data_IF_075118733277
#
_entry.id   IF_075118733277
#
_cell.length_a   1.000
_cell.length_b   1.000
_cell.length_c   1.000
_cell.angle_alpha   90.00
_cell.angle_beta   90.00
_cell.angle_gamma   90.00
#
_symmetry.space_group_name_H-M   'P 1'
#
loop_
_entity.id
_entity.type
_entity.pdbx_description
1 polymer ?
#
# COMPACT_ATOMS: atom_id res chain seq x y z
N UNK A 1 3.77 -12.26 7.82
CA UNK A 1 3.60 -11.41 6.71
C UNK A 1 3.97 -10.37 6.23
N UNK A 2 4.48 -9.91 5.52
CA UNK A 2 5.26 -8.52 5.25
C UNK A 2 3.98 -7.61 4.77
N UNK A 3 4.49 -5.70 5.00
CA UNK A 3 3.75 -4.97 4.63
C UNK A 3 3.30 -5.05 3.36
N UNK A 4 4.12 -5.68 2.45
CA UNK A 4 3.59 -5.65 0.67
C UNK A 4 2.31 -6.62 0.59
N UNK A 5 2.61 -7.83 1.22
CA UNK A 5 1.64 -8.79 1.11
C UNK A 5 0.06 -8.61 1.83
N UNK A 6 0.27 -8.09 3.05
CA UNK A 6 -1.13 -7.01 3.81
C UNK A 6 -1.32 -6.69 2.79
N UNK A 7 -0.74 -5.72 1.95
CA UNK A 7 -1.56 -4.53 1.16
C UNK A 7 -2.03 -5.40 0.20
N UNK A 8 -1.39 -6.47 -0.60
CA UNK A 8 -1.76 -7.08 -1.71
C UNK A 8 -3.22 -7.92 -1.41
N UNK A 9 -3.09 -8.72 -0.12
CA UNK A 9 -4.27 -9.49 0.51
C UNK A 9 -5.85 -8.06 0.31
N UNK A 10 -5.14 -7.01 0.82
CA UNK A 10 -6.69 -6.13 0.97
C UNK A 10 -7.19 -5.70 -0.82
N UNK A 11 -5.99 -5.77 -1.44
CA UNK A 11 -6.14 -5.01 -3.25
C UNK A 11 -7.25 -6.62 -3.93
N UNK A 12 -6.97 -7.77 -3.37
CA UNK A 12 -7.77 -8.74 -3.78
C UNK A 12 -8.64 -9.19 -3.25
N UNK A 13 -8.86 -8.90 -2.14
CA UNK A 13 -10.54 -9.39 -1.04
C UNK A 13 -11.35 -8.01 -1.26
N UNK A 14 -11.26 -7.22 -1.44
CA UNK A 14 -11.68 -5.64 -0.91
C UNK A 14 -11.96 -5.12 -1.93
N UNK A 15 -11.14 -5.62 -3.20
CA UNK A 15 -11.47 -4.99 -4.78
C UNK A 15 -10.62 -3.22 -4.58
N UNK A 16 -10.16 -3.19 -3.55
CA UNK A 16 -9.40 -1.84 -3.47
C UNK A 16 -8.40 -1.10 -4.80
N UNK A 17 -8.73 -0.26 -5.73
CA UNK A 17 -7.93 0.23 -6.71
C UNK A 17 -6.69 0.04 -5.98
N UNK A 18 -5.50 0.33 -6.38
CA UNK A 18 -4.22 0.33 -6.34
C UNK A 18 -3.57 2.56 -6.76
N UNK A 19 -4.75 2.60 -7.09
CA UNK A 19 -4.47 4.22 -7.43
C UNK A 19 -5.47 5.24 -6.04
N UNK A 20 -6.07 4.42 -5.65
CA UNK A 20 -6.94 4.64 -3.81
C UNK A 20 -5.87 5.26 -3.33
N UNK A 21 -5.04 3.66 -2.85
CA UNK A 21 -4.25 3.63 -1.90
C UNK A 21 -3.10 4.55 -1.64
N UNK A 22 -2.49 4.57 -3.78
CA UNK A 22 -1.46 5.53 -3.72
C UNK A 22 -1.92 7.41 -3.07
N UNK A 23 -3.04 7.73 -3.78
CA UNK A 23 -3.67 8.67 -3.32
C UNK A 23 -3.43 9.26 -1.74
N UNK A 24 -4.31 7.86 -1.06
CA UNK A 24 -4.23 8.33 0.17
C UNK A 24 -2.83 8.30 1.20
N UNK A 25 -1.79 7.61 0.95
CA UNK A 25 -0.36 7.48 1.11
C UNK A 25 -0.18 9.04 0.67
N UNK A 26 -0.09 9.47 -0.71
CA UNK A 26 0.28 11.07 -1.18
C UNK A 26 1.25 11.01 -2.09
N UNK A 27 1.21 9.75 -2.64
CA UNK A 27 2.66 9.04 -3.88
C UNK A 27 2.14 8.89 -4.95
N UNK A 28 2.81 8.98 -5.67
CA UNK A 28 2.39 8.49 -7.11
C UNK A 28 1.81 7.15 -7.71
N UNK A 29 1.10 6.88 -8.15
CA UNK A 29 0.90 5.45 -9.07
C UNK A 29 2.09 4.89 -8.97
N UNK A 30 2.87 5.11 -9.87
CA UNK A 30 4.13 4.89 -9.98
C UNK A 30 4.91 4.16 -8.91
N UNK A 31 5.28 4.98 -8.08
CA UNK A 31 5.88 4.51 -6.76
C UNK A 31 5.55 3.38 -6.32
N UNK A 32 4.18 3.46 -5.60
CA UNK A 32 2.87 2.79 -5.36
C UNK A 32 3.21 1.86 -6.10
N UNK A 33 3.38 1.54 -7.63
CA UNK A 33 3.64 0.27 -8.16
C UNK A 33 5.07 -0.48 -8.14
N UNK A 34 6.13 0.24 -7.89
CA UNK A 34 7.48 -0.10 -7.59
C UNK A 34 7.46 -0.47 -6.32
N UNK A 35 6.43 -0.12 -5.06
CA UNK A 35 6.18 -1.05 -3.83
C UNK A 35 5.75 -2.35 -3.91
N UNK A 36 4.78 -2.40 -4.61
CA UNK A 36 3.96 -3.63 -4.40
C UNK A 36 4.39 -4.58 -5.57
N UNK A 37 5.37 -3.95 -6.27
CA UNK A 37 6.39 -4.86 -7.51
C UNK A 37 7.78 -5.75 -6.25
N UNK A 38 8.03 -4.87 -5.42
CA UNK A 38 9.08 -5.08 -4.75
C UNK A 38 10.28 -4.63 -5.25
N UNK A 39 10.17 -3.09 -5.99
CA UNK A 39 11.43 -2.76 -6.53
C UNK A 39 12.06 -1.51 -5.94
N UNK A 40 10.94 -1.21 -5.31
CA UNK A 40 11.61 -0.19 -4.52
C UNK A 40 10.94 0.27 -2.71
N UNK A 41 11.02 0.49 -1.75
CA UNK A 41 10.63 0.42 -0.59
C UNK A 41 9.70 1.53 -0.54
N UNK A 42 8.73 1.65 0.41
CA UNK A 42 8.49 3.10 0.72
C UNK A 42 9.51 3.46 2.14
N UNK A 43 8.98 5.10 2.29
CA UNK A 43 9.86 5.52 3.39
C UNK A 43 8.91 5.59 4.22
N UNK A 44 9.58 5.62 5.40
CA UNK A 44 8.91 5.68 7.03
C UNK A 44 7.45 6.38 7.05
N UNK A 45 7.44 8.22 6.75
CA UNK A 45 6.27 8.51 6.67
C UNK A 45 5.29 7.47 6.13
N UNK A 46 5.26 7.17 4.83
CA UNK A 46 4.36 6.10 4.09
C UNK A 46 4.14 4.60 4.66
N UNK A 47 4.97 4.08 4.88
CA UNK A 47 4.77 3.04 6.12
C UNK A 47 3.83 2.89 6.77
N UNK A 48 4.02 4.30 7.88
CA UNK A 48 3.17 4.33 8.55
C UNK A 48 1.74 4.59 8.03
N UNK A 49 1.31 5.64 7.28
CA UNK A 49 -0.18 5.66 6.73
C UNK A 49 -0.55 4.19 6.37
N UNK A 50 0.44 3.68 5.23
CA UNK A 50 0.09 2.46 4.91
C UNK A 50 -0.74 1.19 6.26
N UNK A 51 0.28 1.34 7.36
CA UNK A 51 0.46 0.72 8.20
C UNK A 51 -1.30 0.95 8.82
N UNK A 52 -1.41 2.27 9.11
CA UNK A 52 -2.77 2.74 9.69
C UNK A 52 -4.15 2.25 8.90
N UNK A 53 -4.00 2.44 7.58
CA UNK A 53 -5.22 2.41 6.72
C UNK A 53 -5.64 1.32 6.43
N UNK A 54 -4.06 0.02 7.22
CA UNK A 54 -4.41 -1.49 6.74
C UNK A 54 -5.34 -2.00 8.23
N UNK A 55 -4.77 -1.37 9.11
CA UNK A 55 -5.92 -1.03 10.44
C UNK A 55 -7.41 -1.61 10.54
N UNK A 56 -7.97 -0.21 9.01
CA UNK A 56 -9.13 -0.21 9.22
C UNK A 56 -9.65 -1.58 8.49
N UNK A 57 -8.76 -2.89 7.95
CA UNK A 57 -9.52 -3.82 7.41
C UNK A 57 -8.89 -5.45 7.87
N UNK A 58 -8.99 -4.82 9.43
CA UNK A 58 -8.58 -6.01 10.26
C UNK A 58 -9.02 -7.25 10.59
#
# INVERSE_FOLDING_TARGET
MTLKERTQKIINEYGIKKSFIAKKLGISNALFSLFINGKQPLQKPEINKLEDFLTQYK
#
